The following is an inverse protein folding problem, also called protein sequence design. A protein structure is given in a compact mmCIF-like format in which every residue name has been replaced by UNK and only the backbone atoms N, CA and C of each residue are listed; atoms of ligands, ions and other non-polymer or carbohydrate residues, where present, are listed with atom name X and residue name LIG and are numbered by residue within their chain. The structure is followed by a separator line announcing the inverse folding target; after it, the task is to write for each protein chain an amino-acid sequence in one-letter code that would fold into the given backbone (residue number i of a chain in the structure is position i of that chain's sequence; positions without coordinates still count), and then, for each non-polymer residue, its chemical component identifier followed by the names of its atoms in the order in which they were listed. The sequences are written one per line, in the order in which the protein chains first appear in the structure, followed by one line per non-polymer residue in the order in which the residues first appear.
data_IF_515685297564
#
_entry.id   IF_515685297564
#
_cell.length_a   1.000
_cell.length_b   1.000
_cell.length_c   1.000
_cell.angle_alpha   90.00
_cell.angle_beta   90.00
_cell.angle_gamma   90.00
#
_symmetry.space_group_name_H-M   'P 1'
#
loop_
_entity.id
_entity.type
_entity.pdbx_description
1 polymer ?
#
# COMPACT_ATOMS: atom_id res chain seq x y z
N UNK A 1 41.70 -85.99 31.05
CA UNK A 1 41.77 -87.34 30.32
C UNK A 1 41.65 -87.06 28.71
N UNK A 2 42.67 -87.38 28.26
CA UNK A 2 42.95 -87.88 26.57
C UNK A 2 42.24 -87.43 25.63
N UNK A 3 43.13 -86.48 24.71
CA UNK A 3 43.94 -87.05 23.77
C UNK A 3 43.44 -86.50 22.75
N UNK A 4 44.09 -85.62 22.11
CA UNK A 4 44.93 -85.45 20.40
C UNK A 4 43.78 -86.45 19.58
N UNK A 5 43.45 -85.34 18.38
CA UNK A 5 44.43 -85.58 17.30
C UNK A 5 43.69 -85.49 15.76
N UNK A 6 44.33 -84.14 14.94
CA UNK A 6 45.04 -84.09 14.07
C UNK A 6 44.48 -83.97 12.76
N UNK A 7 44.93 -83.30 11.93
CA UNK A 7 44.53 -82.76 10.38
C UNK A 7 43.46 -82.83 9.69
N UNK A 8 43.36 -81.73 8.91
CA UNK A 8 42.98 -81.36 7.78
C UNK A 8 43.34 -79.91 6.86
N UNK A 9 43.81 -79.94 5.95
CA UNK A 9 44.06 -78.40 5.35
C UNK A 9 43.17 -78.26 4.38
N UNK A 10 42.07 -77.01 4.21
CA UNK A 10 41.60 -76.32 3.35
C UNK A 10 41.40 -75.26 3.61
N UNK A 11 41.94 -74.61 2.64
CA UNK A 11 41.59 -73.10 2.33
C UNK A 11 40.62 -72.76 1.59
N UNK A 12 39.72 -71.78 2.15
CA UNK A 12 38.97 -71.29 1.74
C UNK A 12 39.12 -69.65 2.06
N UNK A 13 39.35 -68.88 0.67
CA UNK A 13 39.27 -67.72 0.19
C UNK A 13 38.16 -67.28 0.14
N UNK A 14 37.87 -66.38 1.20
CA UNK A 14 36.86 -65.44 0.78
C UNK A 14 37.23 -64.22 0.37
N UNK A 15 37.01 -63.64 -1.07
CA UNK A 15 36.88 -62.91 -1.67
C UNK A 15 35.58 -61.81 -1.29
N UNK A 16 36.47 -61.06 0.28
CA UNK A 16 35.16 -60.09 0.38
C UNK A 16 35.33 -58.98 -1.10
N UNK A 17 33.97 -58.90 -1.51
CA UNK A 17 33.87 -57.97 -2.33
C UNK A 17 33.50 -56.57 -1.61
N UNK A 18 34.94 -55.71 -1.35
CA UNK A 18 34.66 -54.69 -0.13
C UNK A 18 33.85 -53.58 -1.31
N UNK A 19 32.91 -52.90 -1.41
CA UNK A 19 31.51 -52.30 -2.49
C UNK A 19 31.82 -50.70 -1.77
N UNK A 20 32.95 -50.11 -1.88
CA UNK A 20 32.46 -48.64 -0.75
C UNK A 20 31.96 -48.12 -2.21
N UNK A 21 30.89 -47.59 -1.73
CA UNK A 21 29.62 -47.35 -2.48
C UNK A 21 30.61 -45.63 -1.78
N UNK A 22 31.15 -44.93 -2.62
CA UNK A 22 31.43 -43.48 -2.73
C UNK A 22 29.95 -42.76 -3.04
N UNK A 23 29.02 -42.06 -2.28
CA UNK A 23 28.29 -41.79 -2.70
C UNK A 23 27.86 -40.60 -1.68
N UNK A 24 29.39 -40.12 -1.05
CA UNK A 24 29.29 -39.26 0.30
C UNK A 24 29.55 -37.68 -0.59
N UNK A 25 30.12 -37.05 -1.78
CA UNK A 25 30.47 -35.92 -2.22
C UNK A 25 29.45 -35.53 -2.79
N UNK A 26 29.10 -35.84 -3.79
CA UNK A 26 27.93 -35.20 -4.60
C UNK A 26 26.61 -34.97 -3.88
N UNK A 27 26.05 -35.80 -3.35
CA UNK A 27 24.66 -35.35 -2.65
C UNK A 27 24.73 -33.78 -1.66
N UNK A 28 26.38 -33.64 -0.82
CA UNK A 28 26.13 -33.11 0.06
C UNK A 28 26.27 -31.65 -1.33
N UNK A 29 27.27 -31.85 -2.39
CA UNK A 29 27.35 -30.79 -3.44
C UNK A 29 25.72 -30.34 -4.03
N UNK A 30 25.07 -31.23 -4.30
CA UNK A 30 23.79 -30.91 -4.48
C UNK A 30 22.59 -30.38 -3.79
N UNK A 31 22.75 -30.63 -2.59
CA UNK A 31 22.01 -29.82 -1.54
C UNK A 31 22.86 -28.69 -1.11
N UNK A 32 23.19 -28.28 -1.15
CA UNK A 32 24.37 -26.93 -1.14
C UNK A 32 23.90 -26.05 -2.44
N UNK A 33 24.02 -26.67 -3.48
CA UNK A 33 23.48 -25.52 -4.63
C UNK A 33 21.71 -25.83 -4.90
N UNK A 34 21.07 -26.47 -4.13
CA UNK A 34 19.63 -26.08 -4.17
C UNK A 34 19.30 -25.25 -3.20
N UNK A 35 20.18 -24.94 -1.54
CA UNK A 35 19.80 -24.35 -0.63
C UNK A 35 20.02 -22.56 -1.19
N UNK A 36 21.40 -22.77 -1.93
CA UNK A 36 21.74 -21.31 -2.28
C UNK A 36 20.39 -21.00 -3.66
N UNK A 37 19.97 -21.48 -4.42
CA UNK A 37 19.27 -21.46 -5.58
C UNK A 37 17.75 -21.05 -4.96
N UNK A 38 16.95 -21.43 -3.58
CA UNK A 38 16.28 -20.94 -2.41
C UNK A 38 16.56 -19.47 -2.21
N UNK A 39 17.33 -18.82 -2.33
CA UNK A 39 17.28 -17.58 -1.73
C UNK A 39 17.66 -16.09 -2.48
N UNK A 40 17.46 -16.67 -3.93
CA UNK A 40 17.84 -15.47 -4.49
C UNK A 40 16.49 -15.38 -5.78
N UNK A 41 15.35 -15.30 -4.82
CA UNK A 41 13.46 -15.16 -5.39
C UNK A 41 13.14 -14.36 -5.03
N UNK A 42 13.81 -13.34 -3.70
CA UNK A 42 12.50 -12.59 -3.35
C UNK A 42 12.80 -11.04 -3.92
N UNK A 43 12.38 -11.25 -4.91
CA UNK A 43 11.66 -10.06 -6.16
C UNK A 43 11.39 -9.31 -5.22
N UNK A 44 11.55 -8.51 -4.00
CA UNK A 44 10.54 -7.56 -3.73
C UNK A 44 10.00 -6.48 -4.98
N UNK A 45 8.42 -6.39 -5.23
CA UNK A 45 8.08 -5.56 -5.82
C UNK A 45 8.61 -4.17 -5.59
N UNK A 46 8.61 -3.35 -6.98
CA UNK A 46 9.05 -1.78 -6.68
C UNK A 46 7.76 -1.20 -6.18
N UNK A 47 7.84 0.07 -5.55
CA UNK A 47 6.99 1.04 -5.04
C UNK A 47 5.60 1.39 -6.82
N UNK A 48 6.77 1.30 -7.59
CA UNK A 48 5.55 1.21 -9.13
C UNK A 48 5.02 0.11 -9.38
N UNK A 49 5.74 -0.96 -8.98
CA UNK A 49 5.27 -2.33 -9.74
C UNK A 49 4.06 -2.35 -8.51
N UNK A 50 3.64 -2.09 -7.45
CA UNK A 50 2.69 -2.30 -6.06
C UNK A 50 1.52 -0.94 -6.34
N UNK A 51 1.93 0.06 -7.29
CA UNK A 51 1.04 0.72 -7.87
C UNK A 51 0.44 0.59 -8.83
N UNK A 52 1.11 -0.17 -9.89
CA UNK A 52 0.32 -0.28 -11.32
C UNK A 52 -0.63 -1.18 -10.60
N UNK A 53 -0.24 -2.68 -10.17
CA UNK A 53 -0.86 -4.03 -9.65
C UNK A 53 -2.31 -3.44 -8.69
N UNK A 54 -1.96 -2.61 -7.96
CA UNK A 54 -3.01 -1.99 -7.32
C UNK A 54 -4.16 -1.45 -8.11
N UNK A 55 -3.41 0.07 -8.61
CA UNK A 55 -4.73 0.27 -9.76
C UNK A 55 -5.44 -0.47 -10.54
N UNK A 56 -4.49 -1.23 -11.13
CA UNK A 56 -5.30 -2.87 -12.50
C UNK A 56 -6.06 -3.40 -11.54
N UNK A 57 -5.60 -3.77 -10.09
CA UNK A 57 -6.59 -4.74 -9.62
C UNK A 57 -7.52 -4.74 -8.41
N UNK A 58 -7.60 -3.53 -7.80
CA UNK A 58 -8.21 -3.16 -6.92
C UNK A 58 -9.22 -1.67 -7.52
N UNK A 59 -10.68 -2.59 -7.95
CA UNK A 59 -11.54 -1.56 -8.09
C UNK A 59 -12.59 -0.75 -7.31
N UNK A 60 -12.78 -1.50 -5.84
CA UNK A 60 -13.48 -0.83 -4.50
C UNK A 60 -12.05 -0.98 -3.42
N UNK A 61 -12.47 0.17 -2.32
CA UNK A 61 -12.14 -0.70 -1.71
C UNK A 61 -12.20 0.26 -0.22
N UNK A 62 -12.09 -0.51 1.06
CA UNK A 62 -12.80 0.37 2.28
C UNK A 62 -11.42 0.13 3.10
N UNK A 63 -11.18 1.24 4.07
CA UNK A 63 -10.14 1.08 4.96
C UNK A 63 -10.52 1.89 6.67
N UNK A 64 -9.97 1.90 7.56
CA UNK A 64 -9.94 2.91 8.68
C UNK A 64 -8.53 3.83 8.19
N UNK A 65 -8.19 5.21 8.94
CA UNK A 65 -7.33 5.88 8.50
C UNK A 65 -7.38 6.62 9.39
N UNK A 66 -5.61 6.99 10.22
CA UNK A 66 -5.43 8.02 10.78
C UNK A 66 -4.59 9.01 9.92
N UNK A 67 -5.01 10.18 10.45
CA UNK A 67 -4.32 10.91 9.56
C UNK A 67 -3.75 12.05 10.70
N UNK A 68 -2.19 12.34 10.65
CA UNK A 68 -1.93 13.12 11.14
C UNK A 68 -1.21 14.55 10.12
N UNK A 69 -1.39 15.83 10.49
CA UNK A 69 -1.49 17.21 9.93
C UNK A 69 -0.42 18.02 10.93
N UNK A 70 0.93 18.32 10.29
CA UNK A 70 1.68 19.10 10.57
C UNK A 70 1.92 20.16 9.90
N UNK A 71 1.78 21.42 10.18
CA UNK A 71 1.72 22.84 9.44
C UNK A 71 3.42 22.97 10.07
N UNK A 72 4.11 23.31 8.89
CA UNK A 72 5.81 24.24 8.97
C UNK A 72 5.99 24.47 9.91
N UNK A 73 7.01 24.77 10.78
CA UNK A 73 7.55 25.35 11.94
C UNK A 73 7.60 26.65 11.76
N UNK A 74 7.02 27.13 12.45
CA UNK A 74 7.27 28.97 12.52
C UNK A 74 8.70 29.04 13.46
N UNK A 75 9.38 29.96 12.77
CA UNK A 75 10.29 30.78 13.49
C UNK A 75 10.07 30.68 15.14
N UNK A 76 10.68 30.17 16.16
CA UNK A 76 11.11 29.74 17.68
C UNK A 76 9.88 28.76 17.96
N UNK A 77 8.74 28.36 17.18
CA UNK A 77 7.83 27.06 17.74
C UNK A 77 8.18 26.09 17.34
N UNK A 78 7.53 24.69 17.92
CA UNK A 78 7.51 23.54 17.63
C UNK A 78 6.03 23.38 16.89
N UNK A 79 6.39 23.12 15.88
CA UNK A 79 5.01 22.90 15.10
C UNK A 79 4.16 21.45 15.43
N UNK A 80 2.77 22.13 16.09
CA UNK A 80 1.86 20.92 17.33
C UNK A 80 0.98 20.59 15.66
N UNK A 81 1.22 19.57 15.35
CA UNK A 81 0.48 17.98 14.68
C UNK A 81 -1.17 18.09 15.19
N UNK A 82 -2.19 17.90 14.39
CA UNK A 82 -3.13 17.36 14.66
C UNK A 82 -3.65 16.10 14.03
N UNK A 83 -4.15 15.47 14.87
CA UNK A 83 -4.63 14.20 14.26
C UNK A 83 -6.00 13.56 14.50
N UNK A 84 -6.59 13.37 13.15
CA UNK A 84 -7.61 12.82 13.11
C UNK A 84 -8.31 11.23 12.69
N UNK A 85 -8.83 10.85 13.07
CA UNK A 85 -9.64 9.33 12.43
C UNK A 85 -10.86 9.26 11.94
N UNK A 86 -11.04 8.15 11.18
CA UNK A 86 -11.95 7.86 10.46
C UNK A 86 -12.03 6.70 9.32
N UNK A 87 -13.02 6.90 8.43
CA UNK A 87 -13.50 6.14 7.17
C UNK A 87 -13.20 6.48 5.92
N UNK A 88 -12.46 5.68 4.97
CA UNK A 88 -12.22 5.89 3.33
C UNK A 88 -12.67 4.12 3.42
N UNK A 89 -13.37 5.21 1.98
CA UNK A 89 -14.30 3.99 0.78
C UNK A 89 -13.83 4.61 -0.61
N UNK A 90 -13.76 3.99 -1.76
CA UNK A 90 -13.85 4.43 -3.15
C UNK A 90 -14.47 3.28 -3.74
N UNK A 91 -14.68 3.61 -4.95
CA UNK A 91 -14.92 3.22 -6.27
C UNK A 91 -14.44 3.63 -7.44
N UNK A 92 -13.97 2.99 -8.36
CA UNK A 92 -13.10 3.45 -9.58
C UNK A 92 -14.47 3.44 -11.08
N UNK A 93 -14.29 4.17 -11.22
CA UNK A 93 -13.47 5.69 -11.59
C UNK A 93 -14.41 6.55 -10.88
N UNK A 94 -13.32 7.92 -9.86
CA UNK A 94 -13.85 8.42 -9.23
C UNK A 94 -14.84 9.17 -7.99
N UNK A 95 -15.57 7.63 -7.40
CA UNK A 95 -16.27 8.12 -6.70
C UNK A 95 -15.51 7.51 -5.39
N UNK A 96 -14.80 7.99 -3.97
CA UNK A 96 -14.59 8.08 -2.95
C UNK A 96 -15.34 9.01 -1.69
N UNK A 97 -15.09 8.36 -0.69
CA UNK A 97 -15.98 8.81 0.81
C UNK A 97 -14.86 8.72 2.06
N UNK A 98 -14.82 10.19 2.32
CA UNK A 98 -14.03 10.28 3.76
C UNK A 98 -14.94 10.41 5.35
N UNK A 99 -15.13 9.88 5.78
CA UNK A 99 -15.97 9.94 7.03
C UNK A 99 -15.10 10.03 8.20
N UNK A 100 -14.78 11.45 8.51
CA UNK A 100 -13.73 11.67 9.69
C UNK A 100 -14.89 11.71 11.17
N UNK A 101 -14.26 11.15 11.94
CA UNK A 101 -14.78 10.46 13.04
C UNK A 101 -14.47 11.61 14.59
N UNK A 102 -13.32 11.81 14.59
CA UNK A 102 -12.45 12.52 15.33
C UNK A 102 -11.39 13.64 14.94
N UNK A 103 -10.94 14.50 15.92
CA UNK A 103 -11.85 15.08 17.14
C UNK A 103 -12.99 15.90 16.30
N UNK A 104 -13.38 16.12 15.41
CA UNK A 104 -14.59 16.91 14.90
C UNK A 104 -14.82 16.12 13.53
N UNK A 105 -16.58 15.99 13.52
CA UNK A 105 -17.06 15.27 12.39
C UNK A 105 -17.38 15.95 11.03
N UNK A 106 -16.85 14.95 10.21
CA UNK A 106 -16.61 15.75 8.59
C UNK A 106 -16.94 14.97 7.74
N UNK A 107 -17.78 14.90 7.05
CA UNK A 107 -17.96 14.11 5.16
C UNK A 107 -16.99 14.39 3.87
N UNK A 108 -16.69 14.13 3.47
CA UNK A 108 -15.99 13.91 1.59
C UNK A 108 -16.75 13.46 1.10
N UNK A 109 -17.21 13.54 0.07
CA UNK A 109 -17.89 12.52 -0.65
C UNK A 109 -17.99 13.22 -2.51
N UNK A 110 -17.54 12.21 -3.12
CA UNK A 110 -16.98 12.51 -4.48
C UNK A 110 -17.91 11.39 -5.07
N UNK A 111 -19.01 11.86 -5.76
CA UNK A 111 -20.02 11.16 -6.40
C UNK A 111 -20.04 10.97 -7.78
N UNK A 112 -18.62 11.15 -8.47
CA UNK A 112 -18.24 11.39 -10.13
C UNK A 112 -18.54 12.63 -10.61
N UNK A 113 -19.00 13.72 -10.18
CA UNK A 113 -19.47 14.76 -10.83
C UNK A 113 -19.61 16.06 -9.46
N UNK A 114 -19.63 15.50 -8.79
CA UNK A 114 -19.65 16.77 -7.10
C UNK A 114 -18.84 16.29 -6.25
N UNK A 115 -17.99 16.90 -5.69
CA UNK A 115 -17.26 17.11 -4.40
C UNK A 115 -18.25 17.98 -3.31
N UNK A 116 -18.63 16.72 -2.22
CA UNK A 116 -19.33 17.05 -1.25
C UNK A 116 -18.90 17.31 -0.05
N UNK A 117 -18.65 18.63 1.08
CA UNK A 117 -18.16 18.81 2.05
C UNK A 117 -18.80 18.77 3.42
N UNK A 118 -18.99 18.25 3.91
CA UNK A 118 -19.91 18.91 5.08
C UNK A 118 -19.28 18.79 6.19
N UNK A 119 -19.44 19.49 6.98
CA UNK A 119 -18.83 20.07 8.39
C UNK A 119 -20.31 19.92 9.20
N UNK A 120 -20.00 18.91 10.19
CA UNK A 120 -20.89 18.73 11.14
C UNK A 120 -21.68 19.74 12.21
N UNK A 121 -20.40 20.26 12.53
CA UNK A 121 -20.26 21.16 13.79
C UNK A 121 -20.82 22.73 13.19
N UNK A 122 -20.63 23.48 12.07
CA UNK A 122 -21.28 24.45 11.39
C UNK A 122 -22.75 23.99 10.38
N UNK A 123 -23.27 22.89 10.81
CA UNK A 123 -24.17 22.50 10.01
C UNK A 123 -24.04 22.10 8.53
N UNK A 124 -22.77 22.79 7.80
CA UNK A 124 -22.53 23.70 6.61
C UNK A 124 -21.68 22.40 5.30
N UNK A 125 -22.36 22.66 3.85
CA UNK A 125 -22.07 22.12 3.25
C UNK A 125 -21.47 22.81 2.17
N UNK A 126 -20.37 22.49 1.57
CA UNK A 126 -19.77 23.03 0.70
C UNK A 126 -19.82 21.95 -0.15
N UNK A 127 -20.41 22.33 -1.56
CA UNK A 127 -20.38 21.61 -2.97
C UNK A 127 -19.58 22.17 -4.52
N UNK A 128 -18.21 21.50 -4.75
CA UNK A 128 -17.77 21.63 -6.14
C UNK A 128 -17.45 20.71 -6.82
N UNK A 129 -17.49 21.79 -8.39
CA UNK A 129 -17.58 20.48 -9.68
C UNK A 129 -16.05 19.79 -8.95
N UNK A 130 -16.72 17.84 -9.30
CA UNK A 130 -15.55 17.16 -8.43
C UNK A 130 -13.72 17.10 -9.71
N UNK A 131 -14.39 17.37 -11.29
CA UNK A 131 -13.59 18.15 -11.93
C UNK A 131 -12.43 19.04 -11.45
N UNK A 132 -12.64 19.90 -11.11
CA UNK A 132 -11.94 21.17 -10.81
C UNK A 132 -11.17 21.05 -9.73
N UNK A 133 -11.39 19.87 -8.65
CA UNK A 133 -10.88 19.85 -7.44
C UNK A 133 -10.15 18.52 -7.84
N UNK A 134 -10.36 17.51 -8.54
CA UNK A 134 -9.57 16.15 -8.20
C UNK A 134 -7.93 16.44 -8.82
N UNK A 135 -7.17 16.88 -9.75
CA UNK A 135 -6.28 17.25 -9.64
C UNK A 135 -5.50 17.52 -8.30
N UNK A 136 -6.28 17.67 -7.57
CA UNK A 136 -5.50 19.23 -6.46
C UNK A 136 -6.11 18.23 -5.23
N UNK A 137 -6.10 16.75 -5.27
CA UNK A 137 -6.85 15.83 -4.13
C UNK A 137 -6.17 14.80 -3.98
N UNK A 138 -5.45 14.20 -2.69
CA UNK A 138 -4.78 13.38 -2.92
C UNK A 138 -5.53 11.88 -3.18
N UNK A 139 -6.86 12.04 -2.65
CA UNK A 139 -7.58 11.18 -2.91
C UNK A 139 -8.07 10.56 -4.33
N UNK A 140 -7.56 11.84 -5.22
CA UNK A 140 -8.42 11.41 -6.42
C UNK A 140 -6.80 10.52 -6.98
N UNK A 141 -5.93 9.98 -6.61
CA UNK A 141 -4.65 9.17 -7.27
C UNK A 141 -5.29 8.06 -6.97
N UNK A 142 -5.94 7.85 -5.95
CA UNK A 142 -6.39 6.79 -5.35
C UNK A 142 -8.25 6.40 -6.23
N UNK A 143 -8.69 6.78 -6.15
CA UNK A 143 -9.76 6.81 -6.46
C UNK A 143 -10.45 7.14 -8.05
N UNK A 144 -10.08 7.85 -8.82
CA UNK A 144 -10.37 8.20 -10.01
C UNK A 144 -9.33 7.39 -11.17
N UNK A 145 -8.08 7.05 -10.67
CA UNK A 145 -7.64 6.35 -11.40
C UNK A 145 -8.10 5.51 -12.67
N UNK A 146 -8.28 5.10 -13.69
CA UNK A 146 -8.54 3.89 -14.21
C UNK A 146 -7.28 3.03 -14.67
N UNK A 147 -6.90 3.40 -14.66
CA UNK A 147 -4.99 3.05 -14.95
C UNK A 147 -3.65 3.56 -14.98
N UNK A 148 -2.61 3.45 -14.91
CA UNK A 148 -1.83 3.92 -14.27
C UNK A 148 -1.49 5.01 -16.09
N UNK A 149 -1.59 4.85 -16.77
CA UNK A 149 -1.48 6.07 -17.86
C UNK A 149 -2.32 7.45 -17.47
N UNK A 150 -3.65 6.96 -16.86
CA UNK A 150 -4.37 8.41 -16.47
C UNK A 150 -3.43 8.86 -15.56
N UNK A 151 -2.87 8.07 -14.36
CA UNK A 151 -2.48 8.60 -12.95
C UNK A 151 -0.86 9.48 -13.78
N UNK A 152 -0.36 8.77 -14.68
CA UNK A 152 1.06 9.39 -15.76
C UNK A 152 0.64 10.75 -16.32
N UNK A 153 -0.72 11.04 -16.60
CA UNK A 153 -1.16 11.85 -17.51
C UNK A 153 -1.28 13.20 -16.54
N UNK A 154 -1.63 13.05 -15.37
CA UNK A 154 -1.14 14.04 -14.34
C UNK A 154 -0.07 14.26 -13.65
N UNK A 155 0.28 13.35 -13.62
CA UNK A 155 1.77 12.96 -12.26
C UNK A 155 2.59 12.58 -12.89
N UNK A 156 3.99 13.15 -12.67
CA UNK A 156 5.08 12.04 -12.48
C UNK A 156 5.46 11.40 -11.71
N UNK A 157 5.24 9.99 -12.11
CA UNK A 157 5.61 8.70 -10.94
C UNK A 157 7.48 8.70 -10.99
N UNK A 158 7.12 8.43 -9.57
CA UNK A 158 8.94 8.19 -9.55
C UNK A 158 9.09 6.95 -8.24
N UNK A 159 9.64 6.07 -8.28
CA UNK A 159 10.20 5.01 -7.49
C UNK A 159 11.13 5.65 -6.32
N UNK A 160 11.00 5.37 -4.94
CA UNK A 160 11.28 5.65 -4.08
C UNK A 160 11.77 4.62 -3.16
N UNK A 161 13.59 4.59 -2.48
CA UNK A 161 13.96 3.54 -1.58
C UNK A 161 12.50 3.28 -0.74
N UNK A 162 12.84 1.96 0.23
CA UNK A 162 11.44 1.64 0.60
C UNK A 162 12.40 1.70 1.83
N UNK A 163 11.27 2.04 2.98
CA UNK A 163 11.74 3.06 4.55
C UNK A 163 10.15 2.42 5.42
N UNK A 164 10.56 2.12 6.38
CA UNK A 164 9.16 1.57 7.32
C UNK A 164 8.43 0.35 6.85
N UNK A 165 8.95 -0.30 6.44
CA UNK A 165 8.51 -2.15 5.60
C UNK A 165 7.50 -1.11 4.27
N UNK A 166 7.62 -0.15 3.79
CA UNK A 166 6.96 0.58 2.76
C UNK A 166 7.60 0.49 1.76
N UNK A 167 7.00 -0.21 0.67
CA UNK A 167 7.53 0.37 -1.10
C UNK A 167 6.90 1.32 -1.31
N UNK A 168 7.60 2.44 -1.58
CA UNK A 168 7.12 3.88 -1.98
C UNK A 168 7.22 4.61 -3.29
N UNK A 169 5.98 4.92 -3.67
CA UNK A 169 6.27 6.16 -5.23
C UNK A 169 5.77 7.25 -4.68
N UNK A 170 6.43 8.21 -5.85
CA UNK A 170 6.05 9.66 -5.33
C UNK A 170 5.60 9.48 -6.57
N UNK A 171 4.45 11.13 -6.15
CA UNK A 171 3.13 11.37 -7.66
C UNK A 171 3.60 12.83 -7.37
N UNK A 172 4.02 13.58 -8.40
CA UNK A 172 4.37 14.97 -8.48
C UNK A 172 3.40 15.18 -9.48
N UNK A 173 2.83 16.40 -9.04
CA UNK A 173 2.06 16.84 -10.15
C UNK A 173 2.54 17.53 -11.56
N UNK A 174 2.24 17.80 -12.25
CA UNK A 174 2.61 18.06 -13.55
C UNK A 174 2.63 19.51 -13.63
N UNK A 175 0.95 19.81 -13.26
CA UNK A 175 0.83 21.20 -13.08
C UNK A 175 1.37 21.66 -11.99
N UNK A 176 1.97 23.18 -11.84
CA UNK A 176 2.76 23.88 -10.83
C UNK A 176 1.60 25.09 -10.08
N UNK A 177 0.46 25.00 -10.60
CA UNK A 177 -0.52 25.96 -10.09
C UNK A 177 -1.57 25.54 -8.92
N UNK A 178 -0.88 24.50 -8.55
CA UNK A 178 -1.92 23.27 -7.73
C UNK A 178 -1.31 23.61 -5.97
N UNK A 179 -2.26 23.49 -5.35
CA UNK A 179 -2.00 23.56 -3.67
C UNK A 179 -0.67 22.28 -3.26
N UNK A 180 -0.75 21.32 -4.29
CA UNK A 180 0.28 19.95 -3.93
C UNK A 180 1.54 19.99 -4.47
N UNK A 181 2.29 20.05 -3.64
CA UNK A 181 3.77 19.72 -4.11
C UNK A 181 4.39 17.99 -4.70
N UNK A 182 3.78 17.30 -3.32
CA UNK A 182 3.66 15.83 -4.52
C UNK A 182 2.75 14.79 -2.87
N UNK A 183 2.75 13.59 -3.66
CA UNK A 183 2.13 12.70 -3.01
C UNK A 183 3.30 11.37 -3.05
N UNK A 184 3.53 10.85 -1.26
CA UNK A 184 4.27 9.90 -1.51
C UNK A 184 3.40 8.98 -1.02
N UNK A 185 2.99 7.43 -1.46
CA UNK A 185 2.43 6.56 -1.74
C UNK A 185 2.96 5.14 -1.29
N UNK A 186 2.60 4.77 -0.05
CA UNK A 186 3.11 3.34 0.20
C UNK A 186 2.37 2.03 0.71
N UNK A 187 2.96 1.08 0.57
CA UNK A 187 2.33 0.02 0.03
C UNK A 187 2.89 -1.31 0.78
N UNK A 188 2.07 -1.78 1.53
CA UNK A 188 2.73 -3.38 2.56
C UNK A 188 3.22 -4.21 1.38
N UNK A 189 3.45 -5.25 1.33
CA UNK A 189 2.81 -6.33 0.39
C UNK A 189 2.38 -5.82 -0.83
N UNK A 190 2.04 -4.79 -1.45
CA UNK A 190 1.10 -4.47 -2.61
C UNK A 190 -0.35 -3.92 -1.92
N UNK A 191 -0.96 -3.69 -0.54
CA UNK A 191 -1.78 -3.40 0.09
C UNK A 191 -1.30 -1.58 0.03
N UNK A 192 -2.05 -0.80 -0.14
CA UNK A 192 -2.43 0.70 0.27
C UNK A 192 -2.19 1.00 2.13
N UNK A 193 -1.13 1.33 2.52
CA UNK A 193 -0.59 1.74 3.83
C UNK A 193 -0.59 3.33 4.25
N UNK A 194 -0.26 3.88 3.89
CA UNK A 194 -0.09 5.16 3.65
C UNK A 194 -0.10 6.03 2.58
N UNK A 195 -0.37 7.84 2.72
CA UNK A 195 -0.31 8.60 1.77
C UNK A 195 0.51 9.34 2.79
N UNK A 196 1.79 9.94 2.15
CA UNK A 196 2.27 11.46 2.56
C UNK A 196 2.01 12.48 1.77
N UNK A 197 1.05 13.25 2.02
CA UNK A 197 0.87 14.55 1.19
C UNK A 197 1.94 15.93 1.80
N UNK A 198 2.77 16.49 0.79
CA UNK A 198 3.32 17.88 0.96
C UNK A 198 2.44 19.08 0.49
N UNK A 199 2.04 19.59 0.90
CA UNK A 199 1.54 21.05 0.18
C UNK A 199 2.04 22.11 -0.22
N UNK A 200 2.24 22.85 -1.43
CA UNK A 200 3.00 24.36 -1.57
C UNK A 200 3.09 24.83 -0.34
N UNK A 201 2.54 25.20 0.96
CA UNK A 201 2.36 25.98 1.81
C UNK A 201 3.49 25.17 3.30
N UNK A 202 3.64 24.22 2.93
CA UNK A 202 4.91 23.38 3.66
C UNK A 202 4.58 22.60 4.65
N UNK A 203 2.82 22.01 4.84
CA UNK A 203 1.98 21.81 5.46
C UNK A 203 2.32 19.99 4.82
N UNK A 204 2.54 19.29 6.20
CA UNK A 204 3.16 17.69 5.87
C UNK A 204 1.95 16.85 6.31
N UNK A 205 0.92 15.75 5.52
CA UNK A 205 -0.25 15.21 6.24
C UNK A 205 0.32 13.97 5.86
N UNK A 206 0.21 12.82 7.02
CA UNK A 206 0.26 11.71 6.83
C UNK A 206 -1.07 10.83 7.19
N UNK A 207 -1.34 10.35 5.84
CA UNK A 207 -2.51 9.34 6.24
C UNK A 207 -2.18 7.90 6.20
N UNK A 208 -1.99 7.15 7.46
CA UNK A 208 -1.93 5.84 7.58
C UNK A 208 -3.22 4.91 7.66
N UNK A 209 -3.50 3.79 6.52
CA UNK A 209 -4.50 2.59 6.61
C UNK A 209 -4.41 1.89 7.01
N UNK A 210 -5.19 1.51 7.49
CA UNK A 210 -5.67 -0.25 8.60
C UNK A 210 -6.93 -0.86 7.68
N UNK A 211 -6.75 -1.71 8.30
CA UNK A 211 -7.87 -2.70 7.66
C UNK A 211 -8.29 -3.08 6.05
N UNK A 212 -7.84 -2.50 4.86
CA UNK A 212 -7.96 -2.30 4.31
C UNK A 212 -8.43 -3.50 3.34
N UNK A 213 -9.49 -3.02 3.01
CA UNK A 213 -10.49 -4.25 2.19
C UNK A 213 -10.24 -4.33 0.73
N UNK A 214 -9.76 -5.00 -0.44
CA UNK A 214 -9.40 -4.87 -1.15
C UNK A 214 -10.73 -5.37 -2.27
N UNK A 215 -11.59 -4.80 -3.08
CA UNK A 215 -12.28 -5.06 -4.13
C UNK A 215 -13.65 -5.61 -3.03
N UNK A 216 -13.33 -5.16 -1.91
CA UNK A 216 -15.15 -4.96 -0.87
C UNK A 216 -16.43 -4.39 -1.73
N UNK A 217 -17.64 -5.57 -1.51
CA UNK A 217 -18.54 -5.01 -2.24
C UNK A 217 -19.50 -3.60 -1.91
N UNK A 218 -19.85 -2.60 -2.64
CA UNK A 218 -20.27 -1.39 -1.95
C UNK A 218 -21.16 -1.36 -3.13
N UNK A 219 -22.31 -0.74 -2.07
CA UNK A 219 -23.50 0.33 -2.86
C UNK A 219 -22.87 1.53 -3.87
N UNK A 220 -23.65 1.45 -4.61
CA UNK A 220 -23.80 2.81 -5.65
C UNK A 220 -23.98 3.95 -4.92
N UNK A 221 -24.90 3.54 -3.77
CA UNK A 221 -25.63 4.73 -2.73
C UNK A 221 -25.15 5.44 -1.67
N UNK A 222 -23.79 3.96 -1.90
CA UNK A 222 -22.71 4.97 -0.78
C UNK A 222 -22.13 5.88 -1.08
N UNK A 223 -21.84 6.50 -1.73
CA UNK A 223 -21.10 7.84 -2.93
C UNK A 223 -22.44 8.47 -3.19
N UNK A 224 -23.75 8.36 -2.85
CA UNK A 224 -24.76 9.19 -2.87
C UNK A 224 -24.47 10.32 -2.26
N UNK A 225 -24.64 11.64 -2.16
CA UNK A 225 -24.58 12.60 -0.80
C UNK A 225 -26.03 13.47 -0.90
N UNK A 226 -26.35 13.31 0.46
CA UNK A 226 -27.77 14.41 0.60
C UNK A 226 -27.47 15.15 1.97
N UNK A 227 -27.77 16.57 1.54
CA UNK A 227 -27.54 17.32 2.44
C UNK A 227 -28.43 17.12 3.55
N UNK A 228 -27.98 17.46 4.41
CA UNK A 228 -29.16 17.09 6.17
C UNK A 228 -29.94 18.33 5.82
N UNK A 229 -31.32 18.00 6.69
CA UNK A 229 -31.95 19.14 6.51
C UNK A 229 -31.63 20.20 7.82
N UNK A 230 -31.82 21.79 6.96
CA UNK A 230 -31.22 23.19 7.71
C UNK A 230 -29.68 23.13 6.96
N UNK A 231 -29.03 22.51 6.81
CA UNK A 231 -27.62 22.46 6.70
C UNK A 231 -27.74 23.65 5.61
N UNK A 232 -26.81 24.68 5.59
CA UNK A 232 -26.62 25.51 4.50
C UNK A 232 -25.63 25.23 3.61
N UNK A 233 -26.02 25.46 2.42
CA UNK A 233 -25.39 24.81 0.76
C UNK A 233 -24.99 25.60 0.27
N UNK A 234 -23.24 25.73 0.37
CA UNK A 234 -22.66 26.76 -1.06
C UNK A 234 -21.95 25.96 -1.38
N UNK A 235 -22.55 26.20 -3.18
CA UNK A 235 -22.02 25.78 -3.68
C UNK A 235 -20.87 27.17 -4.92
N UNK A 236 -19.73 26.46 -5.39
CA UNK A 236 -18.82 26.77 -5.94
C UNK A 236 -18.13 26.45 -7.24
#
# INVERSE_FOLDING_TARGET
MNRCVNRGVSNCVSVGVRVEVRVRSDVKKLFTILIVAFYALSTRATGLESLESFVKSVKTGRADFTQVVTPPAKDGQVARSKTSTGTFEFSRPGQFKFIYKKPFEQSIVADGQTLWLYDVDLNQVTARKQAQVLGATPAALIASAVDLRALQAEFTLTGAPDKEGLEWVIATPKTKDGQLQYVRIGFRAGVLASLDILDSFGQNSRMSFSAFQANASMDSASFQFKAPTGADVIRQ
#
